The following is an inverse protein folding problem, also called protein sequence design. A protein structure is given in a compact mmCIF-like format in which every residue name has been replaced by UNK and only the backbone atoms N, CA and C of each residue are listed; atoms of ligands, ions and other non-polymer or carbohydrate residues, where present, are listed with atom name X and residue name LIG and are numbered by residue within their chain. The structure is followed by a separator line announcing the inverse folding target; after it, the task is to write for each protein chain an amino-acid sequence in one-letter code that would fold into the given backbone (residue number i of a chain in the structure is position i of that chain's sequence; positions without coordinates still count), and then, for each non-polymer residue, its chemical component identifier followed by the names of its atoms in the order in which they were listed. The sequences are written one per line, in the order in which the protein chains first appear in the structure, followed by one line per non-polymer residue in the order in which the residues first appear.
data_IF_149163633106
#
_entry.id   IF_149163633106
#
_cell.length_a   1.000
_cell.length_b   1.000
_cell.length_c   1.000
_cell.angle_alpha   90.00
_cell.angle_beta   90.00
_cell.angle_gamma   90.00
#
_symmetry.space_group_name_H-M   'P 1'
#
loop_
_entity.id
_entity.type
_entity.pdbx_description
1 polymer ?
#
# COMPACT_ATOMS: atom_id res chain seq x y z
N UNK A 1 -66.29 -48.70 -52.17
CA UNK A 1 -64.91 -48.52 -52.58
C UNK A 1 -64.03 -47.31 -52.52
N UNK A 2 -63.99 -46.52 -51.72
CA UNK A 2 -62.97 -45.04 -51.13
C UNK A 2 -61.49 -45.36 -51.18
N UNK A 3 -61.02 -45.11 -52.17
CA UNK A 3 -59.77 -44.83 -51.96
C UNK A 3 -59.11 -43.37 -51.58
N UNK A 4 -59.14 -42.89 -50.68
CA UNK A 4 -58.29 -41.78 -49.89
C UNK A 4 -57.00 -41.45 -50.45
N UNK A 5 -56.58 -40.34 -51.04
CA UNK A 5 -55.03 -39.66 -50.77
C UNK A 5 -54.76 -39.32 -49.91
N UNK A 6 -53.19 -39.35 -49.71
CA UNK A 6 -53.38 -38.50 -48.67
C UNK A 6 -52.31 -37.18 -49.31
N UNK A 7 -52.92 -35.80 -48.26
CA UNK A 7 -52.43 -34.59 -49.07
C UNK A 7 -50.71 -34.60 -48.04
N UNK A 8 -49.51 -34.63 -48.67
CA UNK A 8 -48.53 -34.03 -48.36
C UNK A 8 -48.40 -32.94 -48.11
N UNK A 9 -48.28 -32.38 -46.76
CA UNK A 9 -47.86 -30.75 -46.48
C UNK A 9 -46.56 -30.66 -46.33
N UNK A 10 -46.13 -29.79 -47.36
CA UNK A 10 -44.46 -29.13 -47.53
C UNK A 10 -44.54 -28.40 -46.53
N UNK A 11 -43.91 -28.10 -45.40
CA UNK A 11 -43.38 -27.13 -44.49
C UNK A 11 -41.84 -26.72 -45.18
N UNK A 12 -42.73 -25.11 -46.02
CA UNK A 12 -41.38 -24.19 -46.22
C UNK A 12 -40.89 -23.75 -44.55
N UNK A 13 -39.53 -24.09 -44.05
CA UNK A 13 -39.05 -23.39 -43.27
C UNK A 13 -38.47 -22.29 -43.97
N UNK A 14 -38.33 -20.73 -43.38
CA UNK A 14 -38.41 -19.72 -44.14
C UNK A 14 -36.97 -19.58 -43.24
N UNK A 15 -35.63 -19.57 -43.34
CA UNK A 15 -34.33 -19.24 -42.64
C UNK A 15 -34.68 -18.05 -42.98
N UNK A 16 -35.09 -17.11 -41.58
CA UNK A 16 -34.68 -15.87 -41.44
C UNK A 16 -32.99 -16.24 -40.66
N UNK A 17 -32.57 -15.44 -41.62
CA UNK A 17 -31.05 -15.09 -41.49
C UNK A 17 -31.67 -14.05 -39.81
N UNK A 18 -31.29 -13.88 -38.38
CA UNK A 18 -30.84 -13.02 -37.69
C UNK A 18 -29.38 -12.25 -38.08
N UNK A 19 -29.59 -11.43 -38.34
CA UNK A 19 -28.49 -10.07 -38.92
C UNK A 19 -27.97 -10.42 -37.24
N UNK A 20 -26.72 -10.84 -36.98
CA UNK A 20 -26.44 -10.56 -35.04
C UNK A 20 -25.72 -9.24 -35.28
N UNK A 21 -27.10 -8.16 -34.67
CA UNK A 21 -26.93 -7.21 -34.03
C UNK A 21 -26.13 -7.58 -32.73
N UNK A 22 -25.06 -7.53 -32.70
CA UNK A 22 -24.89 -7.34 -31.21
C UNK A 22 -25.59 -6.57 -30.20
N UNK A 23 -26.03 -7.23 -29.30
CA UNK A 23 -26.74 -6.91 -28.27
C UNK A 23 -25.77 -4.99 -27.49
N UNK A 24 -26.25 -3.77 -27.59
CA UNK A 24 -26.01 -3.01 -26.80
C UNK A 24 -25.75 -3.30 -25.86
N UNK A 25 -24.90 -4.22 -25.57
CA UNK A 25 -24.18 -4.62 -24.14
C UNK A 25 -24.51 -3.74 -23.17
N UNK A 26 -24.75 -3.61 -21.84
CA UNK A 26 -24.75 -2.90 -20.64
C UNK A 26 -22.85 -2.76 -20.35
N UNK A 27 -22.79 -1.80 -20.16
CA UNK A 27 -21.62 -0.84 -19.98
C UNK A 27 -20.37 -2.12 -19.18
N UNK A 28 -19.32 -2.32 -19.66
CA UNK A 28 -18.32 -3.27 -18.60
C UNK A 28 -18.23 -3.01 -17.73
N UNK A 29 -18.56 -3.72 -16.60
CA UNK A 29 -18.90 -3.56 -15.07
C UNK A 29 -17.69 -4.14 -14.51
N UNK A 30 -16.69 -3.56 -13.76
CA UNK A 30 -16.14 -4.46 -12.43
C UNK A 30 -16.42 -4.43 -11.32
N UNK A 31 -16.50 -5.50 -10.63
CA UNK A 31 -17.15 -5.53 -9.09
C UNK A 31 -15.60 -6.16 -8.63
N UNK A 32 -15.68 -5.03 -7.68
CA UNK A 32 -13.96 -5.14 -6.50
C UNK A 32 -14.68 -5.21 -5.26
N UNK A 33 -14.42 -5.91 -4.63
CA UNK A 33 -14.36 -5.51 -2.97
C UNK A 33 -13.01 -4.94 -2.74
N UNK A 34 -13.32 -3.74 -1.50
CA UNK A 34 -12.25 -2.73 -1.34
C UNK A 34 -12.05 -3.06 0.23
N UNK A 35 -12.81 -3.42 0.85
CA UNK A 35 -12.62 -4.17 2.38
C UNK A 35 -13.33 -2.79 3.37
N UNK A 36 -12.50 -2.32 4.06
CA UNK A 36 -12.96 -0.94 4.88
C UNK A 36 -13.64 0.62 3.91
N UNK A 37 -14.36 1.36 4.66
CA UNK A 37 -14.64 2.23 3.58
C UNK A 37 -13.34 3.21 3.85
N UNK A 38 -13.16 3.82 2.45
CA UNK A 38 -11.87 5.14 2.63
C UNK A 38 -12.56 5.89 3.59
N UNK A 39 -11.14 6.78 4.28
CA UNK A 39 -11.58 7.99 4.94
C UNK A 39 -11.98 9.43 4.17
N UNK A 40 -11.41 9.57 3.16
CA UNK A 40 -11.81 10.21 1.77
C UNK A 40 -10.84 10.05 0.59
N UNK A 41 -11.51 10.45 -0.22
CA UNK A 41 -11.03 10.42 -2.05
C UNK A 41 -10.00 11.79 -2.12
N UNK A 42 -9.87 13.02 -1.09
CA UNK A 42 -9.22 13.82 -1.26
C UNK A 42 -7.36 13.51 -0.70
N UNK A 43 -6.59 13.26 -1.83
CA UNK A 43 -5.54 12.54 -2.10
C UNK A 43 -4.65 13.57 -0.42
N UNK A 44 -4.68 14.16 -0.33
CA UNK A 44 -4.34 14.96 1.00
C UNK A 44 -5.13 14.69 2.30
N UNK A 45 -5.97 13.99 2.28
CA UNK A 45 -6.54 13.98 3.76
C UNK A 45 -7.07 12.37 3.98
N UNK A 46 -6.30 11.71 2.85
CA UNK A 46 -5.97 10.36 3.48
C UNK A 46 -5.04 9.67 3.67
N UNK A 47 -4.86 8.42 4.30
CA UNK A 47 -3.70 7.49 4.94
C UNK A 47 -4.17 5.78 4.26
N UNK A 48 -5.50 6.00 4.51
CA UNK A 48 -5.71 4.34 4.13
C UNK A 48 -5.11 3.75 3.13
N UNK A 49 -5.06 2.38 2.75
CA UNK A 49 -4.87 1.80 0.93
C UNK A 49 -6.05 1.64 0.05
N UNK A 50 -7.06 1.48 0.93
CA UNK A 50 -8.54 1.36 0.65
C UNK A 50 -8.60 3.28 -0.38
N UNK A 51 -8.44 4.42 0.16
CA UNK A 51 -8.47 5.15 -0.10
C UNK A 51 -7.73 5.05 -1.55
N UNK A 52 -5.97 4.82 -1.11
CA UNK A 52 -4.94 4.66 -2.20
C UNK A 52 -5.52 4.04 -3.32
N UNK A 53 -5.98 2.72 -3.37
CA UNK A 53 -6.62 2.19 -4.48
C UNK A 53 -7.35 2.97 -5.20
N UNK A 54 -8.62 3.21 -5.33
CA UNK A 54 -9.65 3.89 -5.44
C UNK A 54 -8.66 5.62 -6.14
N UNK A 55 -7.82 6.13 -5.70
CA UNK A 55 -7.52 7.27 -5.63
C UNK A 55 -6.29 7.12 -6.85
N UNK A 56 -6.08 6.37 -7.27
CA UNK A 56 -4.96 5.50 -8.85
C UNK A 56 -5.25 5.10 -9.58
N UNK A 57 -7.00 5.07 -9.73
CA UNK A 57 -8.35 4.81 -10.40
C UNK A 57 -8.60 6.18 -10.78
N UNK A 58 -8.37 6.99 -10.03
CA UNK A 58 -9.08 8.51 -10.23
C UNK A 58 -7.97 9.54 -11.09
N UNK A 59 -6.70 9.60 -10.05
CA UNK A 59 -6.23 10.49 -10.35
C UNK A 59 -4.34 9.57 -11.10
N UNK A 60 -3.65 10.50 -11.64
CA UNK A 60 -2.08 10.47 -12.08
C UNK A 60 -1.24 11.25 -11.78
N UNK A 61 0.06 10.88 -10.86
CA UNK A 61 1.19 11.75 -10.63
C UNK A 61 1.99 12.30 -11.50
N UNK A 62 3.21 12.90 -11.22
CA UNK A 62 4.14 12.96 -12.72
C UNK A 62 4.36 11.60 -13.05
N UNK A 63 4.91 10.66 -12.27
CA UNK A 63 5.35 9.59 -12.09
C UNK A 63 3.80 8.40 -11.99
N UNK A 64 4.41 6.86 -12.24
CA UNK A 64 3.36 5.60 -12.32
C UNK A 64 4.53 4.39 -12.06
N UNK A 65 3.61 3.75 -11.82
CA UNK A 65 4.00 2.15 -12.15
C UNK A 65 3.59 1.36 -13.34
N UNK A 66 4.02 0.72 -14.23
CA UNK A 66 3.92 -0.28 -15.20
C UNK A 66 3.04 -1.78 -14.40
N UNK A 67 2.43 -1.92 -14.78
CA UNK A 67 1.89 -3.17 -14.64
C UNK A 67 2.87 -4.12 -14.00
N UNK A 68 4.02 -4.33 -14.22
CA UNK A 68 5.06 -5.08 -13.97
C UNK A 68 6.17 -4.43 -12.74
N UNK A 69 5.69 -3.58 -12.14
CA UNK A 69 6.14 -2.64 -11.08
C UNK A 69 7.35 -2.16 -11.39
N UNK A 70 7.50 -1.65 -12.62
CA UNK A 70 8.52 -0.72 -13.39
C UNK A 70 8.25 0.67 -13.13
N UNK A 71 8.84 1.66 -12.50
CA UNK A 71 8.97 3.27 -13.11
C UNK A 71 8.81 4.18 -14.10
N UNK A 72 7.83 4.77 -13.68
CA UNK A 72 7.75 5.01 -15.79
C UNK A 72 6.96 6.41 -15.52
N UNK A 73 7.24 7.30 -16.46
CA UNK A 73 6.44 8.53 -16.89
C UNK A 73 5.10 8.34 -16.91
N UNK A 74 3.78 9.16 -16.44
CA UNK A 74 2.36 9.35 -15.80
C UNK A 74 2.14 10.64 -16.49
N UNK A 75 1.55 12.34 -15.85
CA UNK A 75 1.64 12.90 -16.27
C UNK A 75 2.29 13.58 -17.03
N UNK A 76 3.83 13.13 -16.58
CA UNK A 76 5.10 13.96 -17.37
C UNK A 76 5.47 12.98 -18.51
N UNK A 77 5.97 13.39 -19.55
CA UNK A 77 6.55 12.86 -20.48
C UNK A 77 7.98 12.42 -20.53
N UNK A 78 8.90 13.17 -19.67
CA UNK A 78 10.06 13.32 -19.41
C UNK A 78 10.64 14.12 -18.54
N UNK A 79 11.70 13.48 -17.98
CA UNK A 79 12.42 14.62 -16.83
C UNK A 79 13.88 14.92 -16.99
N UNK A 80 14.28 15.69 -16.56
CA UNK A 80 16.41 16.11 -16.54
C UNK A 80 16.21 16.09 -15.20
N UNK A 81 17.77 15.82 -14.54
CA UNK A 81 18.52 16.18 -13.79
C UNK A 81 18.90 16.99 -13.60
N UNK A 82 19.41 18.15 -12.90
CA UNK A 82 21.23 18.86 -12.73
C UNK A 82 21.92 17.59 -12.29
N UNK A 83 23.29 18.48 -13.01
CA UNK A 83 24.43 17.30 -11.99
C UNK A 83 24.80 17.01 -10.84
N UNK A 84 24.06 18.09 -10.32
CA UNK A 84 24.20 18.03 -8.83
C UNK A 84 23.34 17.00 -7.87
N UNK A 85 22.06 17.01 -8.56
CA UNK A 85 21.47 15.72 -8.01
C UNK A 85 19.83 16.03 -8.00
N UNK A 86 19.79 17.94 -7.82
CA UNK A 86 18.82 18.56 -6.31
C UNK A 86 17.69 19.19 -7.45
N UNK A 87 18.05 19.45 -8.57
CA UNK A 87 16.90 19.91 -9.57
C UNK A 87 16.58 19.21 -10.79
N UNK A 88 14.93 19.10 -10.80
CA UNK A 88 14.38 18.00 -11.40
C UNK A 88 13.30 18.88 -12.78
N UNK A 89 13.57 18.83 -13.73
CA UNK A 89 12.81 19.54 -14.67
C UNK A 89 11.39 18.67 -15.34
N UNK A 90 10.63 18.75 -14.90
CA UNK A 90 9.55 17.60 -15.51
C UNK A 90 8.85 18.14 -16.88
N UNK A 91 8.90 17.43 -18.32
CA UNK A 91 8.14 17.83 -19.23
C UNK A 91 6.74 17.17 -19.24
N UNK A 92 5.77 17.95 -19.00
CA UNK A 92 4.00 17.18 -19.16
C UNK A 92 3.87 17.21 -20.44
N UNK A 93 2.49 16.28 -20.51
CA UNK A 93 1.57 15.87 -21.48
C UNK A 93 0.84 16.93 -21.59
N UNK A 94 1.24 18.19 -22.83
CA UNK A 94 0.32 18.59 -23.42
C UNK A 94 -0.94 18.12 -23.63
N UNK A 95 -1.32 17.23 -23.81
CA UNK A 95 -2.85 16.43 -24.44
C UNK A 95 -3.27 15.98 -22.95
N UNK A 96 -3.00 16.13 -22.11
CA UNK A 96 -3.37 15.33 -20.68
C UNK A 96 -4.64 16.81 -20.22
N UNK A 97 -5.37 15.93 -19.60
CA UNK A 97 -7.04 17.30 -19.53
C UNK A 97 -7.47 16.54 -17.78
N UNK A 98 -7.97 17.43 -17.38
CA UNK A 98 -8.72 16.77 -16.41
C UNK A 98 -10.24 16.18 -16.89
N UNK A 99 -10.91 15.83 -15.94
CA UNK A 99 -12.17 14.89 -16.28
C UNK A 99 -13.53 15.72 -16.87
N UNK A 100 -13.27 17.32 -16.43
CA UNK A 100 -13.95 18.24 -16.83
C UNK A 100 -13.71 19.28 -18.15
N UNK A 101 -12.17 18.33 -19.01
CA UNK A 101 -11.84 18.84 -20.29
C UNK A 101 -10.81 20.41 -19.89
N UNK A 102 -10.96 20.84 -18.70
CA UNK A 102 -9.58 21.56 -18.85
C UNK A 102 -8.12 21.10 -18.84
N UNK A 103 -7.26 21.85 -19.23
CA UNK A 103 -5.60 21.24 -19.35
C UNK A 103 -5.17 20.92 -18.11
N UNK A 104 -4.21 19.71 -18.28
CA UNK A 104 -3.57 19.73 -16.73
C UNK A 104 -2.25 20.36 -16.88
N UNK A 105 -2.00 21.53 -16.33
CA UNK A 105 -0.90 22.40 -16.15
C UNK A 105 0.02 22.07 -15.49
N UNK A 106 1.55 22.87 -15.15
CA UNK A 106 3.07 22.94 -14.44
C UNK A 106 2.01 23.78 -13.28
N UNK A 107 1.02 24.30 -13.51
CA UNK A 107 0.42 25.54 -12.12
C UNK A 107 -0.80 24.72 -11.49
N UNK A 108 -1.15 23.52 -11.94
CA UNK A 108 -2.08 22.59 -10.86
C UNK A 108 -1.38 21.85 -10.08
N UNK A 109 -0.10 21.35 -10.13
CA UNK A 109 1.17 21.02 -9.75
C UNK A 109 1.55 21.84 -8.51
N UNK A 110 2.18 22.92 -8.62
CA UNK A 110 2.45 24.07 -8.19
C UNK A 110 1.68 24.16 -7.49
N UNK A 111 0.16 24.21 -7.50
CA UNK A 111 -1.01 24.49 -6.28
C UNK A 111 -1.08 23.33 -5.34
N UNK A 112 -1.17 21.70 -6.31
CA UNK A 112 -1.17 20.72 -5.38
C UNK A 112 -0.03 20.62 -4.17
N UNK A 113 1.03 20.79 -4.66
CA UNK A 113 2.05 20.87 -3.71
C UNK A 113 2.45 21.94 -2.60
N UNK A 114 1.83 22.97 -2.73
CA UNK A 114 1.99 23.94 -1.77
C UNK A 114 0.61 23.65 -1.09
N UNK A 115 -0.35 23.17 -1.58
CA UNK A 115 -1.76 22.55 -0.38
C UNK A 115 -1.18 21.63 0.43
N UNK A 116 -0.70 20.71 -0.07
CA UNK A 116 -0.22 19.60 0.35
C UNK A 116 0.48 19.61 1.62
N UNK A 117 1.46 21.04 1.56
CA UNK A 117 2.43 21.34 2.46
C UNK A 117 1.90 22.23 3.72
N UNK A 118 0.90 23.19 3.57
CA UNK A 118 0.30 23.91 3.69
C UNK A 118 -0.66 23.63 5.12
N UNK A 119 0.20 23.92 6.27
CA UNK A 119 -0.07 23.65 7.46
C UNK A 119 -2.02 23.80 7.78
N UNK A 120 -2.31 24.86 6.52
CA UNK A 120 -3.95 24.87 6.49
C UNK A 120 -4.99 24.06 6.64
N UNK A 121 -4.30 22.79 5.59
CA UNK A 121 -4.59 22.02 4.83
C UNK A 121 -4.71 21.27 5.97
N UNK A 122 -4.21 21.00 6.60
CA UNK A 122 -3.92 19.89 7.76
C UNK A 122 -3.79 17.77 6.86
N UNK A 123 -2.94 18.55 5.84
CA UNK A 123 -2.89 17.37 4.95
C UNK A 123 -1.72 15.94 5.95
N UNK A 124 -2.39 14.68 5.46
CA UNK A 124 -1.47 13.33 6.53
C UNK A 124 -0.29 12.81 6.31
N UNK A 125 -0.24 13.29 4.61
CA UNK A 125 1.20 12.37 4.23
C UNK A 125 2.04 13.40 3.33
N UNK A 126 2.79 14.32 4.47
CA UNK A 126 3.57 15.18 3.60
C UNK A 126 4.93 14.86 3.71
N UNK A 127 5.35 13.97 3.88
CA UNK A 127 6.68 13.33 4.08
C UNK A 127 6.98 12.87 2.63
N UNK A 128 6.21 12.76 1.40
CA UNK A 128 6.38 12.68 -0.17
C UNK A 128 6.81 13.83 -0.61
N UNK A 129 7.41 14.93 0.16
CA UNK A 129 7.75 16.07 -0.43
C UNK A 129 8.42 16.86 0.52
N UNK A 130 9.05 15.61 1.58
CA UNK A 130 9.60 16.58 2.89
C UNK A 130 11.12 17.20 2.24
N UNK A 131 11.36 16.83 0.99
CA UNK A 131 13.09 16.77 1.15
C UNK A 131 12.87 18.12 -0.20
N UNK A 132 11.83 18.65 -0.79
CA UNK A 132 11.58 19.65 -1.45
C UNK A 132 11.97 21.08 -1.13
N UNK A 133 12.61 22.21 -1.63
CA UNK A 133 13.51 23.00 -1.10
C UNK A 133 12.36 23.69 -0.06
N UNK A 134 12.68 24.14 0.66
CA UNK A 134 11.46 24.71 2.35
C UNK A 134 10.71 23.91 2.61
N UNK A 135 10.38 23.04 2.01
CA UNK A 135 9.12 22.01 2.72
C UNK A 135 9.05 21.95 4.48
N UNK A 136 10.20 21.58 4.89
CA UNK A 136 10.32 21.42 6.38
C UNK A 136 9.27 22.66 6.83
N UNK A 137 10.16 23.87 6.56
CA UNK A 137 10.10 25.13 6.99
C UNK A 137 8.45 25.58 6.68
N UNK A 138 7.68 24.99 5.79
CA UNK A 138 6.73 25.56 5.22
C UNK A 138 5.52 25.01 6.18
N UNK A 139 5.59 23.45 6.49
CA UNK A 139 5.01 22.48 7.76
C UNK A 139 4.99 22.96 8.94
N UNK A 140 6.30 23.87 9.18
CA UNK A 140 6.78 23.92 10.53
C UNK A 140 5.80 25.52 10.98
N UNK A 141 5.23 25.79 9.52
CA UNK A 141 4.48 27.26 9.63
C UNK A 141 5.22 28.63 9.34
N UNK A 142 6.27 28.10 9.28
CA UNK A 142 8.06 29.11 9.08
C UNK A 142 8.04 30.09 8.31
N UNK A 143 7.16 30.03 7.54
CA UNK A 143 7.52 30.26 5.70
C UNK A 143 6.33 30.07 5.12
N UNK A 144 5.80 31.19 4.25
CA UNK A 144 4.95 30.71 3.15
C UNK A 144 4.64 29.72 2.51
N UNK A 145 3.82 28.94 2.17
CA UNK A 145 3.96 27.77 1.25
C UNK A 145 4.02 28.39 -0.69
N UNK A 146 4.10 29.75 -0.60
CA UNK A 146 4.62 29.87 -1.93
C UNK A 146 6.13 30.00 -2.22
N UNK A 147 6.90 29.90 -1.17
CA UNK A 147 8.40 29.80 -1.01
C UNK A 147 8.62 28.37 -1.56
N UNK A 148 8.00 27.16 -1.44
CA UNK A 148 8.01 25.54 -2.03
C UNK A 148 9.15 26.01 -3.20
N UNK A 149 9.87 25.15 -2.87
CA UNK A 149 10.85 24.57 -4.43
C UNK A 149 10.51 23.93 -5.52
N UNK A 150 8.96 24.60 -5.96
CA UNK A 150 8.19 23.99 -7.15
C UNK A 150 7.79 25.20 -7.41
N UNK A 151 7.71 25.31 -9.10
CA UNK A 151 7.97 26.50 -10.15
C UNK A 151 7.63 25.96 -11.17
N UNK A 152 6.17 26.46 -12.05
CA UNK A 152 5.72 26.94 -13.45
C UNK A 152 6.46 27.44 -14.16
N UNK A 153 7.51 26.80 -14.91
CA UNK A 153 8.85 27.33 -15.75
C UNK A 153 7.58 27.86 -16.77
N UNK A 154 6.72 27.20 -17.62
CA UNK A 154 6.00 27.69 -18.76
C UNK A 154 4.58 26.45 -18.42
N UNK A 155 3.63 26.31 -19.01
CA UNK A 155 2.49 25.94 -19.21
C UNK A 155 2.64 24.30 -18.76
N UNK A 156 3.75 23.65 -19.46
CA UNK A 156 4.01 22.08 -19.40
C UNK A 156 5.74 21.72 -18.91
N UNK A 157 5.96 22.64 -18.45
CA UNK A 157 7.55 22.74 -17.87
C UNK A 157 7.37 22.99 -16.16
N UNK A 158 7.55 21.80 -15.48
CA UNK A 158 7.35 22.28 -13.78
C UNK A 158 8.92 21.68 -13.43
N UNK A 159 9.42 22.72 -12.92
CA UNK A 159 11.05 22.57 -12.05
C UNK A 159 10.31 22.56 -10.99
N UNK A 160 11.69 21.18 -9.54
CA UNK A 160 10.94 20.88 -8.71
C UNK A 160 12.78 21.01 -8.41
N UNK A 161 13.05 21.95 -6.93
CA UNK A 161 14.55 22.19 -6.13
C UNK A 161 13.88 21.29 -4.81
N UNK A 162 15.50 20.29 -4.26
CA UNK A 162 15.54 19.69 -3.54
C UNK A 162 16.55 20.10 -2.31
N UNK A 163 16.58 20.14 -1.31
CA UNK A 163 17.49 20.64 -0.15
C UNK A 163 18.29 19.53 -0.40
N UNK A 164 18.44 18.53 -0.99
CA UNK A 164 19.82 17.84 -1.03
C UNK A 164 19.68 16.13 -2.38
N UNK A 165 20.57 15.78 -3.08
CA UNK A 165 20.20 15.17 -4.00
C UNK A 165 19.66 13.62 -3.06
N UNK A 166 18.18 13.38 -4.04
CA UNK A 166 17.56 12.45 -3.64
C UNK A 166 17.44 11.10 -4.36
N UNK A 167 18.17 10.37 -4.59
CA UNK A 167 17.95 8.78 -5.75
C UNK A 167 16.48 8.83 -5.66
N UNK A 168 15.78 8.10 -4.63
CA UNK A 168 14.47 7.81 -4.33
C UNK A 168 13.13 8.51 -5.24
N UNK A 169 13.78 9.93 -5.11
CA UNK A 169 12.70 10.89 -5.26
C UNK A 169 11.48 10.52 -6.52
N UNK A 170 11.93 10.26 -7.36
CA UNK A 170 10.65 9.93 -8.34
C UNK A 170 9.74 9.00 -7.90
N UNK A 171 10.16 7.76 -7.24
CA UNK A 171 9.55 7.02 -6.24
C UNK A 171 8.20 7.76 -6.03
N UNK A 172 8.76 8.85 -4.81
CA UNK A 172 7.91 9.17 -3.86
C UNK A 172 6.50 9.91 -4.63
N UNK A 173 6.94 10.53 -6.44
CA UNK A 173 6.06 10.85 -6.93
C UNK A 173 4.89 10.23 -7.37
N UNK A 174 5.14 8.79 -7.27
CA UNK A 174 4.14 7.76 -7.15
C UNK A 174 3.03 7.87 -6.26
N UNK A 175 3.10 8.22 -5.40
CA UNK A 175 2.30 8.14 -4.39
C UNK A 175 1.16 9.02 -4.19
N UNK A 176 -0.22 8.77 -4.20
CA UNK A 176 -1.42 9.30 -4.57
C UNK A 176 -1.26 10.77 -4.10
N UNK A 177 -0.62 11.32 -2.45
CA UNK A 177 -0.69 12.80 -2.05
C UNK A 177 -0.22 13.53 -2.80
N UNK A 178 0.82 12.84 -3.96
CA UNK A 178 1.49 13.97 -4.91
C UNK A 178 0.99 14.24 -6.41
N UNK A 179 -0.46 13.73 -6.16
CA UNK A 179 -1.45 13.62 -7.48
C UNK A 179 -1.87 15.26 -7.44
N UNK A 180 -1.87 15.83 -8.73
CA UNK A 180 -2.83 17.21 -8.68
C UNK A 180 -3.90 17.38 -8.61
N UNK A 181 -3.98 18.38 -7.73
CA UNK A 181 -5.40 18.30 -7.53
C UNK A 181 -6.52 19.83 -7.91
N UNK A 182 -7.96 19.63 -8.83
CA UNK A 182 -8.29 20.91 -9.33
C UNK A 182 -8.31 21.56 -8.51
N UNK A 183 -7.43 22.94 -8.76
CA UNK A 183 -7.95 24.28 -7.81
C UNK A 183 -9.61 24.63 -8.43
N UNK A 184 -10.02 25.23 -9.13
CA UNK A 184 -11.57 25.36 -9.16
C UNK A 184 -12.04 24.24 -8.57
N UNK A 185 -12.13 23.41 -8.24
CA UNK A 185 -13.26 22.15 -7.46
C UNK A 185 -13.24 22.79 -6.14
N UNK A 186 -11.82 22.54 -5.67
CA UNK A 186 -11.41 23.24 -4.83
C UNK A 186 -11.77 24.73 -3.75
N UNK A 187 -11.59 25.41 -4.68
CA UNK A 187 -12.10 26.76 -4.74
C UNK A 187 -13.51 27.19 -4.56
N UNK A 188 -14.21 26.10 -5.68
CA UNK A 188 -15.87 25.82 -5.51
C UNK A 188 -16.92 25.39 -4.48
N UNK A 189 -15.87 24.34 -3.82
CA UNK A 189 -16.82 23.34 -3.20
C UNK A 189 -16.03 23.14 -1.39
N UNK A 190 -14.60 23.61 -1.20
CA UNK A 190 -14.07 23.40 -0.11
C UNK A 190 -14.11 22.13 0.11
N UNK A 191 -13.98 21.65 1.62
CA UNK A 191 -14.21 20.02 1.79
C UNK A 191 -14.76 19.35 1.03
N UNK A 192 -16.00 19.69 0.40
CA UNK A 192 -16.63 18.61 -0.25
C UNK A 192 -16.03 18.97 -1.61
N UNK A 193 -14.98 19.07 -2.38
CA UNK A 193 -14.68 19.11 -3.92
C UNK A 193 -14.16 17.26 -3.94
N UNK A 194 -14.26 16.74 -2.60
CA UNK A 194 -13.98 15.21 -2.82
C UNK A 194 -15.38 14.24 -2.71
N UNK A 195 -16.39 14.60 -3.22
CA UNK A 195 -17.58 13.79 -3.54
C UNK A 195 -18.07 13.94 -4.88
N UNK A 196 -19.18 13.19 -4.93
CA UNK A 196 -19.48 13.27 -6.57
C UNK A 196 -20.27 14.04 -6.97
N UNK A 197 -19.99 14.91 -8.51
CA UNK A 197 -20.26 15.67 -9.32
C UNK A 197 -19.36 16.59 -8.64
N UNK A 198 -19.00 16.78 -7.81
CA UNK A 198 -17.40 18.13 -7.32
C UNK A 198 -16.36 17.55 -7.74
N UNK A 199 -15.70 16.03 -7.75
CA UNK A 199 -14.91 15.94 -7.70
C UNK A 199 -13.95 15.77 -9.41
N UNK A 200 -12.91 16.92 -9.64
CA UNK A 200 -12.55 16.51 -11.36
C UNK A 200 -10.95 15.77 -10.84
N UNK A 201 -10.71 14.82 -11.63
CA UNK A 201 -9.91 13.82 -11.49
C UNK A 201 -8.80 14.29 -13.34
N UNK A 202 -7.85 13.88 -12.84
CA UNK A 202 -6.66 13.47 -14.21
C UNK A 202 -6.29 12.16 -14.78
N UNK A 203 -7.24 11.09 -13.98
CA UNK A 203 -7.18 9.97 -14.05
C UNK A 203 -7.84 8.84 -15.33
N UNK A 204 -7.38 7.71 -14.96
CA UNK A 204 -8.26 6.70 -16.12
C UNK A 204 -9.73 6.93 -16.09
N UNK A 205 -10.31 6.59 -14.89
CA UNK A 205 -11.57 7.20 -14.31
C UNK A 205 -11.93 8.67 -13.35
N UNK A 206 -13.00 8.46 -13.52
CA UNK A 206 -14.13 9.83 -12.83
C UNK A 206 -14.99 9.31 -12.02
N UNK A 207 -15.07 10.35 -10.51
CA UNK A 207 -16.44 9.65 -9.41
C UNK A 207 -17.62 9.62 -9.69
N UNK A 208 -18.48 8.75 -10.09
CA UNK A 208 -19.75 8.61 -10.58
C UNK A 208 -20.46 8.96 -8.94
N UNK A 209 -20.27 8.05 -8.24
CA UNK A 209 -21.19 7.55 -7.11
C UNK A 209 -20.28 6.92 -6.06
N UNK A 210 -20.80 7.93 -4.78
CA UNK A 210 -20.24 7.39 -3.54
C UNK A 210 -21.77 7.13 -2.23
N UNK A 211 -21.64 5.89 -2.32
CA UNK A 211 -22.80 5.69 -1.24
C UNK A 211 -21.90 4.64 0.09
N UNK A 212 -22.26 5.73 0.98
CA UNK A 212 -21.29 5.41 2.13
C UNK A 212 -21.75 4.10 2.98
N UNK A 213 -20.81 3.25 3.37
CA UNK A 213 -20.73 1.89 4.14
C UNK A 213 -21.27 0.87 3.00
N UNK A 214 -21.17 1.40 1.59
CA UNK A 214 -21.77 0.55 0.75
C UNK A 214 -21.10 0.05 -0.66
N UNK A 215 -20.90 1.33 -1.16
CA UNK A 215 -20.00 1.26 -2.81
C UNK A 215 -19.42 2.76 -3.16
N UNK A 216 -18.46 2.41 -3.69
CA UNK A 216 -17.85 3.53 -4.37
C UNK A 216 -18.16 3.22 -5.85
N UNK A 217 -18.56 4.15 -6.46
CA UNK A 217 -18.33 3.52 -8.11
C UNK A 217 -18.14 4.81 -9.35
N UNK A 218 -16.88 4.62 -10.02
CA UNK A 218 -16.59 5.13 -10.95
C UNK A 218 -16.71 4.60 -12.34
N UNK A 219 -16.39 6.06 -13.48
CA UNK A 219 -16.88 5.54 -14.51
C UNK A 219 -15.46 6.14 -15.49
N UNK A 220 -15.62 5.87 -16.33
CA UNK A 220 -14.53 5.72 -17.49
C UNK A 220 -14.29 7.23 -17.84
N UNK A 221 -13.04 8.11 -17.96
CA UNK A 221 -12.91 9.13 -18.15
C UNK A 221 -12.27 9.50 -19.05
N UNK A 222 -12.95 9.71 -20.24
CA UNK A 222 -13.06 10.13 -21.98
C UNK A 222 -12.10 11.33 -21.95
N UNK A 223 -11.31 11.83 -21.61
CA UNK A 223 -10.70 13.18 -21.65
C UNK A 223 -9.05 12.35 -20.69
N UNK A 224 -9.21 11.31 -20.46
CA UNK A 224 -7.83 10.82 -20.13
C UNK A 224 -7.30 10.36 -21.35
N UNK A 225 -6.06 10.52 -21.35
CA UNK A 225 -4.61 10.36 -22.33
C UNK A 225 -4.47 9.12 -23.00
N UNK A 226 -5.02 8.02 -21.71
CA UNK A 226 -4.92 7.09 -22.48
C UNK A 226 -6.22 5.73 -22.32
N UNK A 227 -7.45 6.89 -22.65
CA UNK A 227 -8.69 6.43 -23.01
C UNK A 227 -9.03 5.32 -23.82
N UNK A 228 -8.07 5.23 -24.78
CA UNK A 228 -8.84 4.55 -26.11
C UNK A 228 -8.26 3.06 -25.39
N UNK A 229 -6.94 2.61 -24.53
CA UNK A 229 -6.24 1.25 -24.17
C UNK A 229 -7.39 1.25 -22.56
N UNK A 230 -8.10 2.26 -22.12
CA UNK A 230 -8.94 1.62 -21.07
C UNK A 230 -10.72 0.70 -21.56
N UNK A 231 -10.54 -0.51 -20.46
CA UNK A 231 -11.65 -1.31 -21.42
C UNK A 231 -12.33 -1.61 -20.95
N UNK A 232 -12.42 -1.17 -19.67
CA UNK A 232 -13.16 -1.39 -18.39
C UNK A 232 -14.19 0.14 -18.70
N UNK A 233 -15.73 0.11 -18.68
CA UNK A 233 -16.65 1.41 -18.52
C UNK A 233 -16.76 1.85 -16.90
N UNK A 234 -16.81 0.83 -16.72
CA UNK A 234 -17.33 0.97 -14.70
C UNK A 234 -16.36 0.33 -13.65
N UNK A 235 -15.97 0.73 -12.50
CA UNK A 235 -15.76 -0.10 -11.79
C UNK A 235 -16.46 0.58 -10.28
N UNK A 236 -16.90 -0.52 -10.02
CA UNK A 236 -17.51 -0.28 -8.90
C UNK A 236 -17.02 -1.24 -7.19
N UNK A 237 -16.57 -0.37 -6.77
CA UNK A 237 -15.55 -0.79 -5.67
C UNK A 237 -16.54 -1.03 -4.12
N UNK A 238 -16.74 -2.64 -3.49
CA UNK A 238 -17.88 -2.91 -2.69
C UNK A 238 -17.54 -2.41 -1.17
N UNK A 239 -18.12 -1.96 -0.31
CA UNK A 239 -17.33 -1.55 0.80
C UNK A 239 -18.02 -2.97 2.07
N UNK A 240 -16.94 -3.77 1.98
CA UNK A 240 -16.75 -5.49 2.56
C UNK A 240 -15.96 -5.20 3.92
N UNK A 241 -16.18 -4.46 5.34
CA UNK A 241 -14.75 -5.01 6.04
C UNK A 241 -14.67 -6.66 6.57
N UNK A 242 -15.65 -7.60 6.49
CA UNK A 242 -15.39 -8.44 6.93
C UNK A 242 -15.00 -9.35 5.56
N UNK A 243 -13.66 -10.43 5.52
CA UNK A 243 -13.04 -10.71 4.83
C UNK A 243 -14.00 -12.49 4.70
N UNK A 244 -14.56 -12.87 5.28
CA UNK A 244 -15.58 -14.04 5.11
C UNK A 244 -16.73 -13.83 3.99
N UNK A 245 -17.42 -12.70 5.02
CA UNK A 245 -18.68 -12.20 3.79
C UNK A 245 -17.73 -11.61 2.26
N UNK A 246 -17.17 -10.99 2.29
CA UNK A 246 -16.56 -10.63 0.84
C UNK A 246 -15.79 -11.74 0.13
N UNK A 247 -15.40 -13.02 0.56
CA UNK A 247 -15.32 -14.08 0.33
C UNK A 247 -16.21 -14.89 -0.59
N UNK A 248 -17.62 -14.77 0.51
CA UNK A 248 -18.73 -15.13 0.39
C UNK A 248 -19.45 -14.85 -1.06
N UNK A 249 -19.19 -13.38 -1.08
CA UNK A 249 -19.53 -12.60 -2.21
C UNK A 249 -19.18 -13.01 -4.00
N UNK A 250 -17.95 -13.33 -3.89
CA UNK A 250 -17.39 -13.79 -4.57
C UNK A 250 -17.11 -14.76 -5.39
N UNK A 251 -17.49 -15.97 -4.33
CA UNK A 251 -18.41 -17.18 -4.57
C UNK A 251 -19.78 -17.39 -5.11
N UNK A 252 -20.78 -16.56 -4.82
CA UNK A 252 -21.97 -15.90 -5.42
C UNK A 252 -21.85 -15.47 -6.64
N UNK A 253 -20.98 -15.26 -7.25
CA UNK A 253 -20.10 -14.20 -8.61
C UNK A 253 -20.82 -12.82 -8.16
N UNK A 254 -20.81 -12.46 -7.11
CA UNK A 254 -21.17 -10.39 -7.10
C UNK A 254 -20.24 -9.90 -7.04
N UNK A 255 -18.87 -10.61 -6.86
CA UNK A 255 -17.61 -10.02 -7.54
C UNK A 255 -16.74 -10.68 -7.94
N UNK A 256 -16.24 -10.04 -8.83
CA UNK A 256 -15.06 -9.93 -9.90
C UNK A 256 -13.85 -10.36 -9.39
N UNK A 257 -13.13 -9.82 -8.45
CA UNK A 257 -12.29 -9.76 -7.46
C UNK A 257 -12.16 -9.21 -5.80
N UNK A 258 -11.65 -10.39 -4.90
CA UNK A 258 -11.66 -9.43 -3.75
C UNK A 258 -10.15 -8.81 -3.35
N UNK A 259 -10.51 -8.09 -2.07
CA UNK A 259 -9.37 -7.40 -1.63
C UNK A 259 -8.15 -7.98 -0.40
N UNK A 260 -8.83 -9.39 -0.24
CA UNK A 260 -8.12 -10.25 0.20
C UNK A 260 -8.72 -11.72 0.59
N UNK A 261 -8.03 -12.75 0.81
CA UNK A 261 -8.83 -14.02 1.10
C UNK A 261 -8.60 -14.54 2.14
N UNK A 262 -9.40 -14.59 3.05
CA UNK A 262 -9.14 -14.75 4.86
C UNK A 262 -8.10 -16.27 5.24
N UNK A 263 -7.54 -16.00 5.97
CA UNK A 263 -6.61 -16.66 6.31
C UNK A 263 -6.58 -17.86 6.48
N UNK A 264 -7.49 -18.34 7.07
CA UNK A 264 -8.26 -20.03 7.29
C UNK A 264 -9.08 -20.71 6.15
N UNK A 265 -8.96 -19.47 5.33
CA UNK A 265 -9.85 -19.99 3.68
C UNK A 265 -8.41 -20.25 2.43
N UNK A 266 -7.15 -19.93 2.82
CA UNK A 266 -6.25 -19.59 1.99
C UNK A 266 -5.94 -20.79 1.23
N UNK A 267 -5.03 -22.24 1.91
CA UNK A 267 -4.79 -23.33 1.91
C UNK A 267 -5.81 -23.57 0.70
N UNK A 268 -7.07 -23.86 1.40
CA UNK A 268 -8.74 -24.45 0.70
C UNK A 268 -8.90 -24.10 -0.14
N UNK A 269 -8.78 -22.10 -0.58
CA UNK A 269 -8.61 -21.73 -2.05
C UNK A 269 -7.31 -22.20 -3.35
N UNK A 270 -6.32 -22.43 -2.53
CA UNK A 270 -4.94 -22.49 -3.83
C UNK A 270 -5.46 -24.40 -3.89
N UNK A 271 -6.18 -24.93 -3.24
CA UNK A 271 -6.35 -26.37 -3.55
C UNK A 271 -7.70 -26.42 -4.27
N UNK A 272 -8.67 -25.54 -4.16
CA UNK A 272 -10.04 -26.11 -5.26
C UNK A 272 -9.81 -25.39 -6.18
N UNK A 273 -9.44 -23.71 -6.26
CA UNK A 273 -9.15 -22.73 -7.18
C UNK A 273 -7.85 -21.96 -7.66
N UNK A 274 -7.20 -22.93 -7.73
CA UNK A 274 -5.47 -22.56 -7.62
C UNK A 274 -5.66 -21.01 -8.99
N UNK A 275 -6.25 -21.36 -10.30
CA UNK A 275 -6.16 -20.28 -11.08
C UNK A 275 -6.41 -19.09 -10.72
N UNK A 276 -7.46 -19.00 -9.59
CA UNK A 276 -8.21 -18.04 -9.20
C UNK A 276 -7.39 -16.90 -8.46
N UNK A 277 -6.59 -18.28 -7.46
CA UNK A 277 -5.60 -17.23 -6.46
C UNK A 277 -4.45 -16.62 -6.93
N UNK A 278 -4.14 -15.29 -6.54
CA UNK A 278 -3.43 -14.27 -6.76
C UNK A 278 -2.52 -14.16 -5.42
N UNK A 279 -0.96 -14.94 -5.49
CA UNK A 279 0.08 -14.31 -4.22
C UNK A 279 1.20 -13.20 -5.43
N UNK A 280 1.46 -12.12 -4.94
CA UNK A 280 2.20 -11.36 -5.46
C UNK A 280 3.33 -11.05 -4.14
N UNK A 281 4.73 -10.65 -4.32
CA UNK A 281 5.67 -10.05 -3.20
C UNK A 281 4.95 -9.00 -2.93
N UNK A 282 4.93 -9.01 -1.82
CA UNK A 282 4.21 -7.49 -0.89
C UNK A 282 5.88 -6.71 -0.21
N UNK A 283 5.90 -5.75 -0.83
CA UNK A 283 6.87 -4.62 -0.01
C UNK A 283 6.99 -3.80 1.30
N UNK A 284 6.99 -5.00 2.02
CA UNK A 284 6.61 -5.29 3.73
C UNK A 284 7.74 -5.85 4.54
N UNK A 285 7.88 -6.09 5.59
CA UNK A 285 8.65 -6.90 6.53
C UNK A 285 7.75 -6.72 7.81
N UNK A 286 7.58 -7.92 8.40
CA UNK A 286 6.98 -7.94 9.67
C UNK A 286 8.13 -8.49 10.93
N UNK A 287 8.01 -7.89 12.05
CA UNK A 287 9.43 -7.91 12.70
C UNK A 287 8.99 -7.91 13.99
N UNK A 288 9.47 -8.30 15.14
CA UNK A 288 9.61 -8.34 16.81
C UNK A 288 10.94 -7.06 16.74
N UNK A 289 10.45 -6.32 17.84
CA UNK A 289 11.79 -4.80 18.23
C UNK A 289 11.76 -5.02 19.56
N UNK A 290 12.67 -4.81 19.97
CA UNK A 290 13.57 -4.32 21.52
C UNK A 290 13.68 -3.40 21.83
N UNK A 291 13.11 -3.10 23.30
CA UNK A 291 12.92 -1.51 23.36
C UNK A 291 14.55 -1.10 24.08
N UNK A 292 15.56 -0.47 23.22
CA UNK A 292 16.81 -0.05 23.28
C UNK A 292 17.71 0.65 24.33
N UNK A 293 15.95 1.36 24.69
CA UNK A 293 16.58 2.25 26.38
C UNK A 293 16.30 2.00 27.54
N UNK A 294 16.02 0.66 27.86
CA UNK A 294 15.67 0.26 28.67
C UNK A 294 16.26 -1.60 28.98
N UNK A 295 16.86 -1.56 30.37
CA UNK A 295 16.91 -3.17 30.52
C UNK A 295 16.01 -3.78 30.29
N UNK A 296 15.85 -5.29 30.08
CA UNK A 296 17.41 -6.09 29.97
C UNK A 296 18.08 -5.91 28.62
N UNK A 297 17.64 -5.15 27.35
CA UNK A 297 18.01 -5.10 25.97
C UNK A 297 18.89 -3.91 25.85
N UNK A 298 18.95 -2.83 26.51
CA UNK A 298 20.09 -1.69 26.60
C UNK A 298 21.34 -2.28 27.15
N UNK A 299 22.20 -1.71 25.90
CA UNK A 299 23.59 -2.07 25.92
C UNK A 299 23.35 -4.00 25.52
N UNK A 300 22.96 -4.28 25.83
CA UNK A 300 23.06 -6.23 25.61
C UNK A 300 23.11 -6.44 24.25
N UNK A 301 23.53 -6.48 23.12
CA UNK A 301 23.24 -6.63 22.00
C UNK A 301 23.49 -8.53 21.96
N UNK A 302 24.04 -9.33 22.54
CA UNK A 302 24.11 -10.72 23.05
C UNK A 302 22.63 -11.20 22.85
N UNK A 303 22.19 -10.45 24.34
CA UNK A 303 20.65 -10.93 24.28
C UNK A 303 19.74 -10.95 23.49
N UNK A 304 19.79 -9.30 22.47
CA UNK A 304 19.48 -9.61 21.36
C UNK A 304 19.55 -10.43 20.15
N UNK A 305 20.27 -10.60 20.09
CA UNK A 305 20.65 -11.79 19.13
C UNK A 305 20.62 -12.62 19.32
N UNK A 306 20.42 -13.67 20.77
CA UNK A 306 20.29 -14.69 21.21
C UNK A 306 19.10 -14.96 21.13
N UNK A 307 17.94 -14.24 21.60
CA UNK A 307 16.39 -13.89 21.48
C UNK A 307 16.03 -14.34 19.97
N UNK A 308 16.87 -13.63 18.85
CA UNK A 308 16.72 -13.33 17.22
C UNK A 308 17.00 -15.02 16.82
N UNK A 309 18.20 -15.50 17.44
CA UNK A 309 18.45 -16.95 16.73
C UNK A 309 17.42 -18.06 17.37
N UNK A 310 16.64 -17.89 18.48
CA UNK A 310 15.89 -18.71 19.07
C UNK A 310 14.98 -19.22 18.27
N UNK A 311 14.56 -18.01 17.42
CA UNK A 311 13.03 -18.19 16.35
C UNK A 311 13.51 -18.76 15.27
N UNK A 312 12.74 -20.05 15.07
CA UNK A 312 12.64 -20.68 13.64
C UNK A 312 11.98 -19.94 12.98
N UNK A 313 12.18 -18.99 11.92
CA UNK A 313 11.31 -18.12 11.01
C UNK A 313 10.41 -19.37 9.77
N UNK A 314 10.80 -20.45 9.72
CA UNK A 314 10.47 -21.15 8.34
C UNK A 314 9.48 -21.53 9.65
N UNK A 315 9.35 -22.19 10.75
CA UNK A 315 8.09 -22.62 11.60
C UNK A 315 7.19 -21.65 11.41
N UNK A 316 7.57 -20.54 11.61
CA UNK A 316 7.03 -19.13 11.77
C UNK A 316 5.51 -19.16 10.19
N UNK A 317 6.73 -19.21 9.34
CA UNK A 317 5.68 -19.26 8.05
C UNK A 317 4.95 -20.16 7.70
N UNK A 318 5.41 -21.44 8.18
CA UNK A 318 4.15 -22.61 8.09
C UNK A 318 3.09 -22.49 8.58
N UNK A 319 3.20 -21.69 10.38
CA UNK A 319 2.03 -21.73 11.03
C UNK A 319 1.31 -20.90 10.39
N UNK A 320 1.98 -19.39 9.25
CA UNK A 320 0.74 -18.25 8.78
C UNK A 320 0.53 -18.84 7.37
N UNK A 321 1.19 -19.75 6.64
CA UNK A 321 0.59 -20.15 6.20
C UNK A 321 -0.05 -19.43 4.42
N UNK A 322 0.03 -18.30 4.21
CA UNK A 322 -0.31 -17.56 3.39
C UNK A 322 0.49 -17.25 2.62
N UNK A 323 2.16 -17.91 2.30
CA UNK A 323 2.73 -17.53 0.94
C UNK A 323 4.00 -16.53 1.41
N UNK A 324 4.21 -16.28 2.97
CA UNK A 324 5.03 -15.44 3.37
C UNK A 324 6.57 -16.09 3.65
N UNK A 325 7.77 -15.56 3.47
CA UNK A 325 8.71 -15.44 3.34
C UNK A 325 9.78 -15.66 4.26
N UNK A 326 10.36 -16.47 5.21
CA UNK A 326 11.43 -15.90 6.42
C UNK A 326 12.15 -14.86 5.82
N UNK A 327 12.27 -14.12 7.33
CA UNK A 327 12.77 -12.69 6.58
C UNK A 327 14.12 -12.84 7.68
N UNK A 328 15.67 -12.60 7.03
CA UNK A 328 16.45 -12.51 7.77
C UNK A 328 17.59 -11.07 7.21
N UNK A 329 16.62 -9.93 6.49
CA UNK A 329 17.04 -8.71 6.33
C UNK A 329 16.06 -7.34 7.09
N UNK A 330 16.52 -6.75 6.82
CA UNK A 330 15.19 -5.77 7.14
C UNK A 330 14.65 -4.76 6.08
N UNK A 331 15.21 -4.44 4.66
CA UNK A 331 15.19 -4.43 3.84
C UNK A 331 14.25 -5.87 3.12
N UNK A 332 13.11 -6.11 2.23
CA UNK A 332 12.77 -7.10 2.04
C UNK A 332 13.75 -7.57 0.75
N UNK A 333 13.99 -8.65 0.24
CA UNK A 333 14.08 -9.16 -0.78
C UNK A 333 13.74 -8.57 -2.19
N UNK A 334 14.51 -8.17 -3.38
CA UNK A 334 13.54 -7.51 -4.63
C UNK A 334 13.11 -6.26 -4.33
N UNK A 335 13.86 -5.13 -3.60
CA UNK A 335 13.61 -3.75 -3.08
C UNK A 335 14.65 -3.52 -4.36
N UNK A 336 14.22 -2.45 -4.95
CA UNK A 336 15.27 -2.06 -6.01
C UNK A 336 16.61 -1.21 -5.55
N UNK A 337 17.64 -1.22 -6.36
CA UNK A 337 18.62 -0.97 -6.38
C UNK A 337 19.03 -1.21 -5.14
N UNK A 338 19.26 -2.62 -4.22
CA UNK A 338 19.78 -2.64 -2.87
C UNK A 338 19.95 -4.23 -3.20
N UNK A 339 20.67 -4.51 -2.49
CA UNK A 339 20.91 -6.25 -2.21
C UNK A 339 20.94 -6.32 -0.57
N UNK A 340 20.08 -6.70 0.19
CA UNK A 340 20.13 -6.93 1.11
C UNK A 340 20.76 -7.59 2.05
N UNK A 341 21.06 -6.57 3.10
CA UNK A 341 21.93 -7.07 4.09
C UNK A 341 21.65 -7.80 5.10
N UNK A 342 22.14 -9.27 5.32
CA UNK A 342 21.45 -10.36 6.17
C UNK A 342 21.82 -10.47 7.52
N UNK A 343 21.44 -11.16 8.43
CA UNK A 343 21.68 -10.77 9.87
C UNK A 343 22.75 -12.21 9.53
N UNK A 344 23.07 -11.94 10.87
CA UNK A 344 24.48 -13.29 10.93
C UNK A 344 23.65 -14.50 11.54
N UNK A 345 23.92 -15.71 11.22
CA UNK A 345 23.47 -16.40 11.32
C UNK A 345 22.13 -16.88 10.36
N UNK A 346 21.89 -16.27 9.04
CA UNK A 346 20.89 -16.48 7.62
C UNK A 346 21.58 -17.56 7.30
N UNK A 347 22.73 -18.19 6.89
CA UNK A 347 23.06 -19.74 6.21
C UNK A 347 23.51 -20.32 7.46
N UNK A 348 22.77 -20.17 8.58
CA UNK A 348 22.98 -21.33 9.32
C UNK A 348 21.62 -22.63 9.37
N UNK A 349 22.06 -23.52 9.78
CA UNK A 349 20.48 -24.66 10.22
C UNK A 349 20.18 -24.16 11.60
N UNK A 350 19.05 -24.62 11.80
CA UNK A 350 18.13 -23.98 13.01
C UNK A 350 19.11 -24.83 14.19
N UNK A 351 19.32 -26.15 14.37
CA UNK A 351 20.18 -26.20 15.31
C UNK A 351 21.22 -25.45 15.68
N UNK A 352 22.04 -24.80 14.94
CA UNK A 352 23.29 -24.30 15.22
C UNK A 352 22.71 -22.99 15.73
N UNK A 353 21.61 -22.43 14.79
CA UNK A 353 21.48 -21.23 15.66
C UNK A 353 20.58 -21.14 16.98
N UNK A 354 20.37 -22.18 17.40
CA UNK A 354 20.05 -22.41 18.95
C UNK A 354 21.47 -22.68 19.48
N UNK A 355 22.20 -23.25 19.24
CA UNK A 355 23.21 -23.18 19.76
C UNK A 355 24.52 -22.12 20.04
N UNK A 356 24.36 -21.63 18.68
CA UNK A 356 24.47 -19.76 19.48
C UNK A 356 23.59 -19.20 20.07
N UNK A 357 22.62 -18.93 20.23
CA UNK A 357 21.99 -18.76 20.67
C UNK A 357 21.75 -18.81 22.36
N UNK A 358 21.86 -20.17 22.71
CA UNK A 358 22.28 -20.72 24.16
C UNK A 358 23.35 -19.59 24.84
N UNK A 359 24.16 -19.89 23.64
CA UNK A 359 25.99 -19.44 24.33
C UNK A 359 25.85 -18.00 24.23
N UNK A 360 24.93 -16.97 23.40
CA UNK A 360 24.99 -15.59 23.75
C UNK A 360 24.25 -15.37 24.92
N UNK A 361 23.08 -16.44 25.00
CA UNK A 361 22.26 -15.86 26.32
C UNK A 361 22.81 -16.42 27.78
N UNK A 362 23.78 -17.10 27.83
CA UNK A 362 24.90 -17.40 28.80
C UNK A 362 25.76 -15.90 28.53
N UNK A 363 26.31 -15.68 27.75
CA UNK A 363 27.60 -14.70 27.81
C UNK A 363 26.64 -13.28 28.10
N UNK A 364 25.46 -12.68 28.02
CA UNK A 364 24.08 -11.98 28.21
C UNK A 364 24.27 -11.86 29.69
N UNK A 365 24.36 -12.98 31.03
CA UNK A 365 24.26 -12.75 31.98
C UNK A 365 22.79 -13.83 32.34
N UNK A 366 22.41 -14.70 31.14
CA UNK A 366 20.87 -15.46 32.02
C UNK A 366 20.99 -16.07 31.47
N UNK A 367 19.95 -17.74 32.30
CA UNK A 367 20.38 -18.98 32.05
C UNK A 367 19.01 -19.46 33.38
N UNK A 368 19.26 -20.79 33.85
CA UNK A 368 18.56 -21.50 35.10
C UNK A 368 19.36 -20.38 36.05
N UNK A 369 19.93 -19.96 36.57
CA UNK A 369 20.35 -19.59 37.62
C UNK A 369 19.69 -17.59 37.52
N UNK A 370 19.60 -17.12 36.81
CA UNK A 370 19.17 -15.95 36.32
C UNK A 370 17.95 -16.02 35.01
N UNK A 371 17.28 -16.50 35.10
CA UNK A 371 16.00 -16.67 33.86
C UNK A 371 15.41 -15.17 33.72
N UNK A 372 15.43 -15.17 32.59
CA UNK A 372 14.88 -13.55 31.66
C UNK A 372 13.65 -13.89 32.04
N UNK A 373 12.90 -12.68 32.36
CA UNK A 373 11.13 -12.37 32.16
C UNK A 373 11.11 -11.43 31.21
N UNK A 374 9.96 -11.37 30.17
CA UNK A 374 9.79 -9.95 29.60
C UNK A 374 8.33 -10.43 28.92
N UNK A 375 7.61 -8.70 28.69
CA UNK A 375 6.69 -8.39 28.28
C UNK A 375 6.85 -9.08 26.74
N UNK A 376 6.02 -9.50 25.70
CA UNK A 376 5.14 -9.21 24.46
C UNK A 376 4.36 -8.76 24.17
N UNK A 377 4.40 -7.39 23.29
CA UNK A 377 3.22 -6.48 23.50
C UNK A 377 2.67 -7.03 21.81
N UNK A 378 1.88 -6.90 21.20
CA UNK A 378 0.76 -7.30 19.98
C UNK A 378 -0.68 -6.63 19.83
N UNK A 379 -0.92 -6.11 18.65
CA UNK A 379 -2.40 -5.60 18.90
C UNK A 379 -3.23 -6.53 18.37
N UNK A 380 -4.32 -6.40 18.20
CA UNK A 380 -5.34 -7.52 18.38
C UNK A 380 -5.99 -8.43 17.10
N UNK A 381 -5.11 -9.47 16.93
CA UNK A 381 -5.67 -10.14 15.72
C UNK A 381 -4.83 -11.70 15.46
N UNK A 382 -5.87 -12.52 14.97
CA UNK A 382 -5.25 -14.18 15.21
C UNK A 382 -3.87 -14.20 15.10
N UNK A 383 -3.93 -13.71 13.72
CA UNK A 383 -2.21 -14.20 12.61
C UNK A 383 -1.30 -13.43 14.27
N UNK A 384 -1.33 -12.47 14.63
CA UNK A 384 -0.42 -11.77 15.43
C UNK A 384 -0.09 -12.76 16.83
N UNK A 385 -1.34 -13.42 17.37
CA UNK A 385 -1.55 -14.12 18.58
C UNK A 385 -0.91 -15.73 18.12
N UNK A 386 -1.16 -16.32 17.13
CA UNK A 386 -0.12 -17.64 16.62
C UNK A 386 1.31 -17.25 16.60
N UNK A 387 1.32 -16.37 16.32
CA UNK A 387 2.98 -15.77 16.14
C UNK A 387 3.69 -15.29 17.12
N UNK A 388 2.87 -14.39 17.87
CA UNK A 388 3.34 -14.26 19.46
C UNK A 388 3.73 -16.01 20.44
N UNK A 389 2.49 -16.24 20.36
CA UNK A 389 2.68 -17.77 20.89
C UNK A 389 3.22 -18.67 20.69
N UNK A 390 3.68 -18.87 19.63
CA UNK A 390 5.22 -19.79 18.76
C UNK A 390 6.06 -19.16 19.02
N UNK A 391 6.40 -18.12 19.24
CA UNK A 391 7.74 -17.57 19.83
C UNK A 391 8.06 -17.34 21.34
N UNK A 392 6.81 -17.25 21.79
CA UNK A 392 6.79 -17.36 23.61
C UNK A 392 7.37 -18.85 23.71
N UNK A 393 6.46 -19.87 22.88
CA UNK A 393 7.11 -21.51 22.86
C UNK A 393 8.67 -21.97 23.04
N UNK A 394 9.32 -21.27 21.23
CA UNK A 394 10.42 -21.07 20.96
C UNK A 394 11.83 -20.64 21.96
N UNK A 395 11.20 -19.73 22.73
CA UNK A 395 12.17 -18.77 23.90
C UNK A 395 12.43 -19.47 24.77
N UNK A 396 11.15 -19.99 25.14
CA UNK A 396 10.63 -21.18 26.37
C UNK A 396 11.71 -22.22 26.48
N UNK A 397 11.31 -22.98 24.76
CA UNK A 397 12.10 -24.71 24.90
C UNK A 397 13.90 -24.36 24.80
N UNK A 398 13.84 -23.31 24.29
CA UNK A 398 15.37 -22.79 23.41
C UNK A 398 16.55 -22.44 24.77
N UNK A 399 15.42 -21.22 25.55
CA UNK A 399 16.50 -20.32 26.39
C UNK A 399 16.12 -20.60 27.86
N UNK A 400 14.61 -21.24 28.20
CA UNK A 400 14.18 -21.31 29.68
C UNK A 400 13.49 -19.81 29.39
N UNK A 401 13.47 -19.16 28.67
CA UNK A 401 12.74 -17.68 28.79
C UNK A 401 11.36 -17.48 29.30
N UNK A 402 10.92 -16.84 30.29
CA UNK A 402 9.53 -16.32 30.71
C UNK A 402 8.85 -15.53 29.76
N UNK A 403 7.93 -15.14 28.89
CA UNK A 403 7.65 -14.31 28.26
C UNK A 403 6.29 -14.47 28.38
N UNK A 404 5.29 -12.88 29.05
CA UNK A 404 4.17 -12.91 29.29
C UNK A 404 3.62 -12.23 27.92
N UNK A 405 2.48 -12.49 27.45
CA UNK A 405 1.90 -12.29 26.35
C UNK A 405 0.69 -10.75 26.50
N UNK A 406 1.07 -9.47 26.17
CA UNK A 406 0.13 -8.59 26.60
C UNK A 406 -0.84 -8.58 24.62
N UNK A 407 -1.95 -8.39 24.47
CA UNK A 407 -2.82 -7.84 23.53
C UNK A 407 -3.62 -6.81 23.98
N UNK A 408 -3.01 -5.87 22.62
CA UNK A 408 -3.91 -4.44 23.02
C UNK A 408 -4.16 -3.81 22.07
N UNK A 409 -5.50 -3.37 22.00
CA UNK A 409 -5.85 -2.33 20.66
C UNK A 409 -4.68 -1.70 19.87
N UNK A 410 -4.89 -1.53 18.14
CA UNK A 410 -3.51 -1.03 17.69
C UNK A 410 -3.35 0.24 17.90
N UNK A 411 -4.36 1.32 18.14
CA UNK A 411 -3.76 2.65 18.62
C UNK A 411 -3.35 2.54 20.10
N UNK A 412 -3.38 1.97 20.91
CA UNK A 412 -3.13 1.57 22.26
C UNK A 412 -1.70 1.19 22.09
N UNK A 413 -1.08 0.57 21.23
CA UNK A 413 -0.39 -0.30 20.77
C UNK A 413 0.95 0.73 20.53
N UNK A 414 0.62 1.65 19.21
CA UNK A 414 1.24 2.32 18.81
C UNK A 414 1.79 3.65 20.23
N UNK A 415 0.67 3.96 20.98
CA UNK A 415 0.31 5.06 22.07
C UNK A 415 1.87 4.41 23.19
N UNK A 416 1.81 3.46 23.68
CA UNK A 416 3.11 2.65 24.00
C UNK A 416 4.42 2.64 23.73
N UNK A 417 4.41 2.65 22.61
CA UNK A 417 5.63 2.68 21.66
C UNK A 417 6.03 3.33 21.62
N UNK A 418 5.45 4.67 21.40
CA UNK A 418 5.30 6.20 21.55
C UNK A 418 6.06 6.92 22.42
N UNK A 419 5.51 5.93 23.46
CA UNK A 419 5.65 6.60 25.03
C UNK A 419 7.12 5.54 26.00
N UNK A 420 7.71 4.33 24.98
CA UNK A 420 8.63 3.48 25.46
C UNK A 420 8.11 2.63 26.18
N UNK A 421 6.75 2.68 26.18
CA UNK A 421 6.25 1.79 27.40
C UNK A 421 5.79 0.09 27.29
N UNK A 422 7.17 -0.35 26.71
CA UNK A 422 7.39 -2.03 25.95
C UNK A 422 8.65 -2.41 26.62
N UNK A 423 9.11 -3.41 26.61
CA UNK A 423 10.25 -4.43 26.24
C UNK A 423 10.59 -5.19 25.19
N UNK A 424 9.44 -6.31 24.57
CA UNK A 424 9.58 -6.83 23.27
C UNK A 424 7.61 -6.22 22.79
N UNK A 425 8.13 -5.92 21.33
CA UNK A 425 6.60 -5.69 20.48
C UNK A 425 6.97 -6.34 19.23
N UNK A 426 5.39 -6.12 18.52
CA UNK A 426 5.41 -6.47 17.46
C UNK A 426 4.85 -5.66 16.66
N UNK A 427 5.48 -5.29 15.27
CA UNK A 427 4.86 -4.41 14.21
C UNK A 427 4.81 -4.79 12.73
N UNK A 428 4.61 -4.08 11.92
CA UNK A 428 5.40 -4.45 10.60
C UNK A 428 5.62 -3.26 10.29
N UNK A 429 6.12 -2.84 9.18
CA UNK A 429 6.71 -1.71 7.64
C UNK A 429 6.19 -2.35 6.73
N UNK A 430 5.27 -1.55 5.98
CA UNK A 430 5.04 -1.80 4.30
C UNK A 430 5.95 -0.36 3.62
N UNK A 431 6.50 -0.85 2.44
CA UNK A 431 7.50 0.69 1.70
C UNK A 431 6.42 0.90 1.32
N UNK A 432 6.34 2.38 1.02
CA UNK A 432 5.73 3.58 0.57
C UNK A 432 6.02 3.51 -0.70
N UNK A 433 7.49 3.20 -0.92
CA UNK A 433 7.95 3.19 -3.13
C UNK A 433 8.91 2.23 -2.78
N UNK A 434 9.09 1.97 -3.70
CA UNK A 434 10.42 0.86 -4.06
C UNK A 434 11.58 1.00 -4.19
N UNK A 435 11.88 1.72 -2.57
CA UNK A 435 13.69 1.74 -2.74
C UNK A 435 13.94 1.35 -1.08
N UNK A 436 15.35 0.88 -0.73
CA UNK A 436 15.58 1.15 0.56
C UNK A 436 15.70 1.58 1.49
N UNK A 437 15.49 2.76 1.33
CA UNK A 437 15.24 4.40 1.94
C UNK A 437 13.67 4.32 2.64
N UNK A 438 12.96 3.98 1.95
CA UNK A 438 11.44 3.65 2.83
C UNK A 438 11.59 2.54 4.15
N UNK A 439 12.37 1.76 4.16
CA UNK A 439 13.08 0.98 5.23
C UNK A 439 13.91 1.27 6.20
N UNK A 440 14.98 1.85 5.80
CA UNK A 440 16.39 2.32 5.99
C UNK A 440 16.11 3.57 7.27
N UNK A 441 15.53 4.16 7.05
CA UNK A 441 14.63 5.93 7.37
C UNK A 441 13.76 5.46 8.89
N UNK A 442 13.50 4.39 8.52
CA UNK A 442 12.37 3.86 10.26
C UNK A 442 13.46 3.37 11.33
N UNK A 443 14.51 3.21 10.90
CA UNK A 443 15.97 2.94 11.88
C UNK A 443 17.19 4.61 12.22
N UNK A 444 16.34 5.45 11.60
CA UNK A 444 17.34 6.66 12.05
C UNK A 444 16.42 7.43 13.36
N UNK A 445 17.55 8.02 14.37
CA UNK A 445 17.18 8.49 15.88
C UNK A 445 16.32 9.53 15.70
N UNK A 446 15.72 10.50 14.48
CA UNK A 446 15.15 11.02 14.53
C UNK A 446 13.43 11.57 14.00
N UNK A 447 13.37 9.67 13.63
CA UNK A 447 12.40 8.62 12.57
C UNK A 447 11.08 8.82 13.88
N UNK A 448 9.87 9.56 13.62
CA UNK A 448 8.89 8.88 14.61
C UNK A 448 8.16 7.56 14.70
N UNK A 449 8.94 6.75 13.93
CA UNK A 449 8.42 5.39 13.70
C UNK A 449 9.66 4.39 14.38
N UNK A 450 11.06 4.94 14.72
CA UNK A 450 11.91 4.63 15.43
C UNK A 450 11.31 4.47 17.04
N UNK A 451 10.96 3.20 17.74
CA UNK A 451 10.20 2.81 18.71
C UNK A 451 11.28 2.36 19.11
#
# INVERSE_FOLDING_TARGET
MNRSLPFLFVLLLSLASCDGGQPSGEPSMLHRGTGEEPESLDVHKSTSTEAGHVQRDLGEGLMGYSPAGALEPAAAVDWQVSEDGRIYTFTLRPEARWSNGDPVTADDFVYSYRRLLDPATAALYTQSLIEVANARDIIAGTVSPDTLGVQAVDTHELRITLNQPVPYFLSLLTHPSTFPVHRGSIEAHGERHARPGNLVTNGAYRLLEWEIGSYIEIERNEYYRDNENTAIERVRHYVTPEPMAELNRYRAGELHITRTIPPEMFSRMLETRPDEVRVSPALGVYYYGFNMEAPPFADNPALREALSLAIDRELIVRIVGRGEKPAYSWVPPGTANYEPQLLDGSGMLQEERHRRAQQLFREAGFGAGNPLRVTIRYNTHEVHKQIAVAIQDMWKQVLGVEAELINEEFQVLIANLQQKNMEVFRLNWNGDYNDANTFLSTLESANPNNF
#
